data_IF_455911708874
#
_entry.id   IF_455911708874
#
_cell.length_a   1.000
_cell.length_b   1.000
_cell.length_c   1.000
_cell.angle_alpha   90.00
_cell.angle_beta   90.00
_cell.angle_gamma   90.00
#
_symmetry.space_group_name_H-M   'P 1'
#
loop_
_entity.id
_entity.type
_entity.pdbx_description
1 polymer ?
#
# COMPACT_ATOMS: atom_id res chain seq x y z
N UNK A 1 19.34 -5.06 12.39
CA UNK A 1 18.69 -4.92 11.78
C UNK A 1 17.06 -5.58 11.72
N UNK A 2 15.97 -4.71 11.70
CA UNK A 2 14.78 -4.66 12.18
C UNK A 2 14.21 -5.53 10.50
N UNK A 3 13.25 -6.11 10.96
CA UNK A 3 13.31 -7.09 10.00
C UNK A 3 11.27 -6.41 9.32
N UNK A 4 11.17 -6.72 7.88
CA UNK A 4 10.01 -5.83 7.23
C UNK A 4 8.69 -6.19 7.91
N UNK A 5 8.93 -7.58 8.81
CA UNK A 5 7.68 -7.71 10.10
C UNK A 5 7.36 -6.61 10.64
N UNK A 6 8.06 -5.55 10.95
CA UNK A 6 8.51 -4.86 11.78
C UNK A 6 7.62 -3.42 11.14
N UNK A 7 6.87 -3.34 10.06
CA UNK A 7 7.02 -2.00 9.56
C UNK A 7 5.24 -1.92 9.01
N UNK A 8 4.51 -3.04 9.09
CA UNK A 8 3.13 -2.67 8.94
C UNK A 8 2.03 -3.20 10.77
N UNK A 9 1.16 -2.94 10.76
CA UNK A 9 0.60 -3.11 12.05
C UNK A 9 -0.01 -4.49 11.72
N UNK A 10 0.14 -5.57 12.41
CA UNK A 10 0.20 -6.74 12.35
C UNK A 10 -1.28 -7.31 13.43
N UNK A 11 -1.98 -6.10 13.79
CA UNK A 11 -2.98 -5.95 14.56
C UNK A 11 -4.54 -5.04 14.03
N UNK A 12 -5.78 -4.99 14.60
CA UNK A 12 -6.20 -3.42 14.47
C UNK A 12 -5.81 -2.86 15.17
N UNK A 13 -5.74 -1.30 15.45
CA UNK A 13 -5.09 -0.81 16.57
C UNK A 13 -6.50 0.29 16.84
N UNK A 14 -6.75 0.10 18.11
CA UNK A 14 -7.68 1.19 18.74
C UNK A 14 -7.03 2.41 19.60
N UNK A 15 -8.42 3.57 18.96
CA UNK A 15 -8.22 4.84 20.57
C UNK A 15 -9.03 4.30 21.34
N UNK A 16 -9.00 4.10 22.47
CA UNK A 16 -10.12 4.00 23.54
C UNK A 16 -10.65 5.11 23.84
N UNK A 17 -11.89 5.33 23.70
CA UNK A 17 -12.78 6.51 24.19
C UNK A 17 -12.84 7.11 25.33
N UNK A 18 -12.63 8.26 25.64
CA UNK A 18 -13.21 9.19 26.45
C UNK A 18 -12.82 9.11 27.79
N UNK A 19 -11.38 8.49 28.46
CA UNK A 19 -11.01 9.37 29.55
C UNK A 19 -9.24 8.91 29.17
N UNK A 20 -9.04 10.04 28.95
CA UNK A 20 -7.06 10.26 29.14
C UNK A 20 -6.28 9.17 28.95
N UNK A 21 -5.84 8.28 28.11
CA UNK A 21 -4.83 7.38 27.95
C UNK A 21 -4.57 6.56 27.19
N UNK A 22 -4.44 7.05 26.12
CA UNK A 22 -4.10 6.27 24.96
C UNK A 22 -2.60 6.33 25.00
N UNK A 23 -2.13 7.90 25.30
CA UNK A 23 -0.02 8.33 25.26
C UNK A 23 -0.27 8.66 23.40
N UNK A 24 -1.08 8.22 22.40
CA UNK A 24 -1.25 8.64 20.84
C UNK A 24 -1.81 9.90 21.02
N UNK A 25 -0.87 10.65 20.23
CA UNK A 25 -0.95 11.94 19.94
C UNK A 25 -1.76 12.55 18.15
N UNK A 26 -0.37 11.37 17.15
CA UNK A 26 -0.86 12.14 15.97
C UNK A 26 -1.79 11.01 15.18
N UNK A 27 -2.44 11.41 14.36
CA UNK A 27 -3.42 10.30 13.47
C UNK A 27 -2.30 10.08 12.27
N UNK A 28 -3.45 9.00 11.64
CA UNK A 28 -2.97 8.58 10.37
C UNK A 28 -3.62 9.53 9.27
N UNK A 29 -2.45 9.56 8.22
CA UNK A 29 -2.60 10.87 7.38
C UNK A 29 -1.86 12.01 7.44
N UNK A 30 -1.84 12.45 8.69
CA UNK A 30 -1.19 13.52 9.30
C UNK A 30 0.25 14.18 8.59
N UNK A 31 0.68 15.18 8.44
CA UNK A 31 2.09 15.15 8.18
C UNK A 31 2.23 16.21 9.31
N UNK A 32 3.75 15.90 9.73
CA UNK A 32 4.27 16.64 10.83
C UNK A 32 5.70 16.31 10.27
N UNK A 33 6.73 17.10 11.26
CA UNK A 33 7.74 17.98 11.25
C UNK A 33 8.58 17.09 12.24
N UNK A 34 9.48 16.36 12.04
CA UNK A 34 10.77 15.63 13.02
C UNK A 34 11.58 16.87 13.79
N UNK A 35 11.35 17.00 15.16
CA UNK A 35 11.88 17.95 15.90
C UNK A 35 13.79 18.15 15.86
N UNK A 36 14.12 17.32 15.64
CA UNK A 36 15.90 16.81 16.03
C UNK A 36 16.36 17.06 14.89
N UNK A 37 15.76 16.36 13.41
CA UNK A 37 16.57 16.23 11.67
C UNK A 37 15.56 16.96 11.03
N UNK A 38 14.30 17.48 11.39
CA UNK A 38 13.42 18.88 10.59
C UNK A 38 12.69 18.68 9.33
N UNK A 39 13.06 16.99 9.08
CA UNK A 39 12.34 16.80 8.00
C UNK A 39 10.98 16.62 8.28
N UNK A 40 10.16 16.68 7.03
CA UNK A 40 8.50 16.21 6.96
C UNK A 40 8.20 15.14 6.64
N UNK A 41 7.19 14.56 7.19
CA UNK A 41 6.62 12.73 6.62
C UNK A 41 5.61 12.80 7.33
N UNK A 42 4.68 12.40 6.13
CA UNK A 42 3.24 11.56 6.62
C UNK A 42 2.71 10.32 7.68
N UNK A 43 2.20 10.61 8.65
CA UNK A 43 1.93 9.05 9.52
C UNK A 43 0.87 8.32 8.78
N UNK A 44 1.60 7.02 8.43
CA UNK A 44 0.80 6.27 8.09
C UNK A 44 0.67 4.88 9.01
N UNK A 45 0.93 4.85 9.85
CA UNK A 45 0.85 4.09 11.78
C UNK A 45 1.59 4.53 12.69
N UNK A 46 0.79 3.75 14.07
CA UNK A 46 1.64 4.12 15.00
C UNK A 46 1.51 2.86 15.93
N UNK A 47 2.35 2.84 16.77
CA UNK A 47 2.41 1.77 17.74
C UNK A 47 2.08 2.38 19.45
N UNK A 48 1.72 1.45 20.30
CA UNK A 48 2.23 2.38 22.00
C UNK A 48 3.48 2.06 22.53
N UNK A 49 3.98 1.12 22.14
CA UNK A 49 5.61 0.86 21.80
C UNK A 49 5.91 -0.12 20.98
N UNK A 50 7.31 0.68 21.19
CA UNK A 50 8.35 0.02 19.68
C UNK A 50 8.06 -1.24 19.87
N UNK A 51 8.19 -1.90 18.55
CA UNK A 51 8.33 -3.46 18.07
C UNK A 51 9.49 -4.00 18.45
N UNK A 52 10.68 -3.07 18.10
CA UNK A 52 12.08 -3.31 18.14
C UNK A 52 12.71 -2.74 19.55
N UNK A 53 14.01 -3.15 19.58
CA UNK A 53 14.86 -2.54 20.31
C UNK A 53 15.36 -1.07 19.66
N UNK A 54 15.22 -0.13 20.50
CA UNK A 54 15.04 1.10 20.06
C UNK A 54 16.15 2.08 20.92
N UNK A 55 16.75 1.01 21.78
CA UNK A 55 17.13 1.94 23.51
C UNK A 55 18.52 3.10 22.97
N UNK A 56 18.86 2.36 21.42
CA UNK A 56 20.44 2.87 21.58
C UNK A 56 19.98 3.92 20.38
N UNK A 57 18.93 4.01 19.45
CA UNK A 57 19.06 5.18 18.78
C UNK A 57 18.89 6.42 19.06
N UNK A 58 19.62 7.16 17.86
CA UNK A 58 19.81 8.50 18.12
C UNK A 58 18.80 9.53 18.28
N UNK A 59 17.71 8.63 17.57
CA UNK A 59 16.52 9.56 17.45
C UNK A 59 15.68 9.54 19.02
N UNK A 60 16.68 8.37 19.85
CA UNK A 60 15.36 8.01 21.15
C UNK A 60 16.07 8.60 22.84
N UNK A 61 18.39 8.04 22.56
CA UNK A 61 18.68 8.74 23.65
C UNK A 61 18.44 9.88 23.99
N UNK A 62 18.11 9.84 25.56
CA UNK A 62 18.31 11.27 25.70
C UNK A 62 16.80 12.18 26.05
N UNK A 63 15.93 11.33 25.26
CA UNK A 63 14.59 11.82 25.39
C UNK A 63 13.54 11.69 26.68
N UNK A 64 12.89 12.37 27.28
CA UNK A 64 12.25 12.40 28.33
C UNK A 64 11.68 11.02 28.95
N UNK A 65 10.59 10.64 27.98
CA UNK A 65 9.92 9.44 27.63
C UNK A 65 10.67 7.85 27.33
N UNK A 66 12.26 8.18 26.96
CA UNK A 66 13.11 6.84 26.55
C UNK A 66 12.62 6.51 25.64
N UNK A 67 12.85 5.32 25.41
CA UNK A 67 12.52 4.19 24.50
C UNK A 67 11.01 3.24 24.43
N UNK A 68 10.36 3.91 25.48
CA UNK A 68 8.87 3.16 26.26
C UNK A 68 8.11 4.18 26.27
N UNK A 69 7.81 4.40 24.87
CA UNK A 69 6.83 5.74 24.43
C UNK A 69 6.56 5.08 22.57
N UNK A 70 4.57 5.89 22.68
CA UNK A 70 4.66 5.51 21.30
C UNK A 70 5.35 6.06 20.50
N UNK A 71 5.79 5.18 18.96
CA UNK A 71 6.36 5.40 17.76
C UNK A 71 5.02 5.50 16.93
N UNK A 72 5.94 6.27 15.66
CA UNK A 72 4.95 6.55 14.65
C UNK A 72 5.83 6.38 13.54
N UNK A 73 4.72 5.05 12.26
CA UNK A 73 5.88 4.70 10.82
C UNK A 73 5.39 6.07 10.06
N UNK A 74 6.12 6.41 9.54
CA UNK A 74 6.29 7.63 8.91
C UNK A 74 6.67 7.88 7.08
N UNK A 75 6.37 8.28 6.44
CA UNK A 75 6.62 8.80 5.18
C UNK A 75 7.20 9.62 4.84
N UNK A 76 8.60 9.91 4.76
CA UNK A 76 9.11 10.95 4.72
C UNK A 76 9.34 12.14 3.22
N UNK A 77 9.12 12.84 3.12
CA UNK A 77 9.29 14.33 2.41
C UNK A 77 10.83 13.87 1.30
N UNK A 78 10.81 13.17 -0.17
CA UNK A 78 11.96 12.99 -0.61
C UNK A 78 12.87 14.24 -0.75
N UNK A 79 12.57 15.83 -0.78
CA UNK A 79 13.00 16.85 -0.84
C UNK A 79 13.99 17.28 0.44
N UNK A 80 13.40 17.22 1.64
CA UNK A 80 13.66 17.10 2.77
C UNK A 80 14.77 16.25 3.47
N UNK A 81 14.75 15.05 2.31
CA UNK A 81 15.93 13.42 2.52
C UNK A 81 17.33 14.12 1.94
N UNK A 82 16.55 14.31 0.76
CA UNK A 82 17.80 14.68 -0.22
C UNK A 82 18.64 15.79 0.13
N UNK A 83 17.85 17.12 0.89
CA UNK A 83 18.38 18.29 1.69
C UNK A 83 19.20 18.17 3.01
N UNK A 84 18.78 17.03 3.58
CA UNK A 84 19.12 16.87 5.04
C UNK A 84 20.21 16.07 4.92
N UNK A 85 19.75 14.93 4.60
CA UNK A 85 20.72 13.88 4.50
C UNK A 85 21.36 13.40 3.20
N UNK A 86 21.75 14.30 2.40
CA UNK A 86 22.41 13.79 0.82
C UNK A 86 21.80 12.74 -0.02
N UNK A 87 20.23 12.21 0.36
CA UNK A 87 20.00 11.16 -0.86
C UNK A 87 18.11 10.72 -0.25
N UNK A 88 17.49 10.14 -1.19
CA UNK A 88 16.31 9.58 -0.46
C UNK A 88 15.99 8.74 0.51
N UNK A 89 15.22 8.51 1.27
CA UNK A 89 15.07 7.65 2.51
C UNK A 89 13.88 6.92 2.59
N UNK A 90 13.43 5.50 2.82
CA UNK A 90 12.69 5.00 2.76
C UNK A 90 11.75 5.43 4.03
N UNK A 91 10.61 4.79 4.20
CA UNK A 91 10.09 4.93 5.87
C UNK A 91 10.96 4.99 6.83
N UNK A 92 10.43 5.90 8.08
CA UNK A 92 10.77 6.13 9.57
C UNK A 92 10.13 5.86 10.60
N UNK A 93 10.58 5.08 11.36
CA UNK A 93 9.91 5.15 12.95
C UNK A 93 10.50 5.68 14.03
N UNK A 94 9.63 6.76 13.90
CA UNK A 94 9.72 7.85 15.02
C UNK A 94 9.21 7.99 16.46
N UNK A 95 10.34 8.35 17.32
CA UNK A 95 9.47 8.34 18.29
C UNK A 95 8.36 9.96 18.95
N UNK A 96 7.50 9.40 19.57
CA UNK A 96 5.87 10.91 19.53
C UNK A 96 7.16 11.92 20.15
N UNK A 97 7.42 12.48 21.08
CA UNK A 97 8.49 13.28 21.64
C UNK A 97 9.29 14.28 20.17
N UNK A 98 9.41 13.13 19.64
CA UNK A 98 10.42 14.08 18.21
C UNK A 98 9.40 14.55 17.22
N UNK A 99 8.45 14.38 17.45
CA UNK A 99 7.32 14.92 16.46
C UNK A 99 6.81 16.17 16.52
N UNK A 100 6.59 17.47 16.01
CA UNK A 100 5.29 18.70 16.05
C UNK A 100 4.46 18.78 15.06
N UNK A 101 3.63 19.38 15.35
CA UNK A 101 2.82 19.69 14.18
C UNK A 101 3.16 21.03 12.79
N UNK A 102 2.53 20.68 11.72
CA UNK A 102 3.68 21.93 11.02
C UNK A 102 2.34 23.09 10.61
N UNK A 103 2.10 23.77 9.46
CA UNK A 103 1.43 24.38 9.25
C UNK A 103 0.37 23.77 7.92
N UNK A 104 -0.97 23.91 7.32
CA UNK A 104 -1.24 22.94 6.41
C UNK A 104 -0.07 24.08 4.37
N UNK A 105 0.13 25.04 4.78
CA UNK A 105 0.91 25.01 3.85
C UNK A 105 2.19 24.43 3.36
N UNK A 106 2.80 24.00 4.67
CA UNK A 106 4.21 23.23 4.84
C UNK A 106 3.99 22.06 4.82
N UNK A 107 2.61 21.30 4.63
CA UNK A 107 2.38 19.85 4.78
C UNK A 107 2.28 19.34 3.33
N UNK A 108 3.00 19.85 2.17
CA UNK A 108 3.01 19.28 0.94
C UNK A 108 4.69 18.71 1.19
N UNK A 109 4.74 17.45 0.90
CA UNK A 109 5.55 16.37 0.48
C UNK A 109 5.45 15.51 -0.50
N UNK A 110 6.62 15.09 -0.75
CA UNK A 110 6.74 14.02 -2.39
C UNK A 110 7.15 12.60 -1.81
N UNK A 111 6.51 11.75 -2.25
CA UNK A 111 7.22 10.01 -1.79
C UNK A 111 6.71 9.61 -2.78
N UNK A 112 7.50 8.33 -3.18
CA UNK A 112 6.73 7.09 -3.96
C UNK A 112 5.58 6.38 -3.55
N UNK A 113 5.92 5.82 -2.31
CA UNK A 113 5.05 5.02 -1.31
C UNK A 113 3.20 5.83 -0.93
N UNK A 114 3.09 7.45 -1.06
CA UNK A 114 2.15 8.07 -1.10
C UNK A 114 0.84 7.38 -1.47
N UNK A 115 0.84 7.09 -2.78
CA UNK A 115 0.00 6.79 -3.97
C UNK A 115 -0.43 5.04 -3.42
N UNK A 116 0.16 4.28 -2.81
CA UNK A 116 0.04 3.25 -2.27
C UNK A 116 -0.47 3.14 -1.11
N UNK A 117 -0.43 4.26 -0.11
CA UNK A 117 -1.10 4.34 1.37
C UNK A 117 -2.45 5.09 1.40
N UNK A 118 -2.35 6.72 0.36
CA UNK A 118 -3.17 7.35 0.05
C UNK A 118 -3.93 7.73 -0.90
N UNK A 119 -5.21 8.00 -0.80
CA UNK A 119 -6.30 7.81 -1.76
C UNK A 119 -6.40 9.46 -2.30
N UNK A 120 -6.04 10.60 -1.55
CA UNK A 120 -5.63 11.91 -1.39
C UNK A 120 -4.92 12.54 -0.39
N UNK A 121 -5.46 13.80 -0.75
CA UNK A 121 -4.67 14.82 0.37
C UNK A 121 -5.44 16.28 0.44
N UNK A 122 -6.31 16.28 2.09
CA UNK A 122 -7.07 17.16 2.38
C UNK A 122 -6.48 18.43 2.52
N UNK A 123 -6.12 19.65 1.77
CA UNK A 123 -5.26 20.53 1.88
C UNK A 123 -5.51 21.33 3.44
N UNK A 124 -6.98 21.59 3.46
CA UNK A 124 -7.57 22.58 4.79
C UNK A 124 -7.45 21.52 6.18
N UNK A 125 -6.87 20.42 5.93
CA UNK A 125 -6.70 19.91 7.54
C UNK A 125 -4.92 18.98 7.39
N UNK A 126 -4.22 19.48 6.32
CA UNK A 126 -2.90 18.90 6.58
C UNK A 126 -3.00 17.56 6.24
N UNK A 127 -3.96 16.79 5.82
CA UNK A 127 -4.33 15.31 6.08
C UNK A 127 -4.52 14.46 4.83
N UNK A 128 -3.61 13.22 4.89
CA UNK A 128 -3.76 12.75 3.91
C UNK A 128 -4.79 11.75 4.05
N UNK A 129 -5.73 11.01 3.35
CA UNK A 129 -7.00 10.37 3.09
C UNK A 129 -6.43 8.94 3.15
N UNK A 130 -6.79 7.95 4.11
CA UNK A 130 -6.10 6.75 4.19
C UNK A 130 -6.70 5.60 2.95
N UNK A 131 -6.29 4.61 2.37
CA UNK A 131 -6.62 3.69 1.81
C UNK A 131 -7.49 2.62 2.74
N UNK A 132 -8.74 2.37 2.19
CA UNK A 132 -9.37 1.36 2.94
C UNK A 132 -8.70 0.50 4.05
N UNK A 133 -7.22 -0.46 3.77
CA UNK A 133 -6.27 -1.02 4.63
C UNK A 133 -5.92 -0.08 5.84
N UNK A 134 -5.96 0.90 5.62
CA UNK A 134 -5.02 1.64 6.57
C UNK A 134 -6.69 2.13 7.46
N UNK A 135 -7.65 2.36 6.86
CA UNK A 135 -8.96 2.35 7.53
C UNK A 135 -9.25 1.03 8.08
N UNK A 136 -9.36 -0.34 7.98
CA UNK A 136 -9.44 -1.35 8.75
C UNK A 136 -8.36 -0.90 10.16
N UNK A 137 -6.90 -1.29 9.69
CA UNK A 137 -6.46 -1.06 11.23
C UNK A 137 -6.25 0.22 11.74
N UNK A 138 -6.64 1.23 11.76
CA UNK A 138 -6.53 2.63 12.31
C UNK A 138 -7.97 2.77 12.53
N UNK A 139 -8.96 2.11 12.37
CA UNK A 139 -10.54 2.67 12.26
C UNK A 139 -10.78 3.93 13.01
N UNK A 140 -10.40 4.21 14.17
CA UNK A 140 -10.59 5.57 15.31
C UNK A 140 -10.31 6.35 14.99
N UNK A 141 -8.99 6.53 13.64
CA UNK A 141 -8.18 7.40 12.88
C UNK A 141 -8.95 8.23 11.89
N UNK A 142 -9.77 7.48 11.53
CA UNK A 142 -10.35 7.78 9.93
C UNK A 142 -12.03 7.84 10.02
N UNK A 143 -12.98 7.45 11.41
CA UNK A 143 -14.28 8.22 11.35
C UNK A 143 -14.65 9.79 10.95
N UNK A 144 -13.75 10.37 11.13
CA UNK A 144 -14.18 12.00 11.25
C UNK A 144 -14.86 12.55 9.75
N UNK A 145 -14.29 11.43 8.63
CA UNK A 145 -14.29 12.17 6.90
C UNK A 145 -15.89 12.29 6.53
N UNK A 146 -16.73 11.06 7.01
CA UNK A 146 -18.15 11.26 6.62
C UNK A 146 -19.14 10.67 7.84
N UNK A 147 -19.45 11.99 8.57
CA UNK A 147 -21.05 12.16 9.29
C UNK A 147 -21.24 13.25 8.28
N UNK A 148 -21.80 13.59 6.81
CA UNK A 148 -22.57 14.58 6.35
C UNK A 148 -23.60 13.36 5.36
N UNK A 149 -24.07 12.68 5.97
CA UNK A 149 -25.62 11.68 5.17
C UNK A 149 -26.32 11.97 6.68
N UNK A 150 -27.30 12.74 5.76
CA UNK A 150 -28.75 13.19 6.57
C UNK A 150 -29.57 12.23 6.83
N UNK A 151 -30.67 11.70 8.34
CA UNK A 151 -31.67 11.63 8.45
C UNK A 151 -32.11 10.08 7.86
N UNK A 152 -32.37 9.04 9.02
CA UNK A 152 -34.01 8.69 9.67
C UNK A 152 -33.67 7.17 9.88
N UNK A 153 -34.43 6.94 11.27
CA UNK A 153 -34.02 6.03 12.16
C UNK A 153 -34.52 4.23 11.15
N UNK A 154 -35.56 4.72 10.27
CA UNK A 154 -36.00 3.37 9.23
C UNK A 154 -34.89 2.79 8.49
N UNK A 155 -33.30 3.33 8.14
CA UNK A 155 -32.95 2.72 7.33
C UNK A 155 -31.60 2.08 8.37
N UNK A 156 -31.68 2.32 9.61
CA UNK A 156 -30.55 1.78 10.72
C UNK A 156 -31.33 -0.05 10.70
N UNK A 157 -32.37 -0.41 10.81
CA UNK A 157 -32.54 -1.42 10.80
C UNK A 157 -32.62 -2.78 9.59
N UNK A 158 -33.08 -1.96 8.43
CA UNK A 158 -33.09 -2.03 7.63
C UNK A 158 -31.54 -2.41 6.64
N UNK A 159 -30.40 -1.67 7.30
CA UNK A 159 -29.14 -1.80 7.15
C UNK A 159 -28.41 -3.10 7.47
N UNK A 160 -29.15 -3.26 9.21
CA UNK A 160 -28.70 -4.21 10.11
C UNK A 160 -28.76 -5.57 9.51
N UNK A 161 -29.92 -6.13 9.06
CA UNK A 161 -31.10 -6.91 8.28
C UNK A 161 -29.55 -7.07 6.90
N UNK A 162 -29.79 -6.33 5.93
CA UNK A 162 -28.71 -6.61 4.84
C UNK A 162 -27.46 -6.59 5.52
N UNK A 163 -26.86 -5.71 6.50
CA UNK A 163 -25.56 -6.19 6.55
C UNK A 163 -25.01 -8.01 7.02
N UNK A 164 -26.37 -8.53 8.03
CA UNK A 164 -26.44 -9.78 7.98
C UNK A 164 -26.86 -10.48 6.78
N UNK A 165 -27.21 -10.52 5.97
CA UNK A 165 -27.35 -10.90 4.41
C UNK A 165 -26.66 -10.84 3.89
N UNK A 166 -25.58 -9.70 3.85
CA UNK A 166 -24.32 -9.09 3.24
C UNK A 166 -23.57 -10.48 3.57
N UNK A 167 -23.13 -10.91 4.67
CA UNK A 167 -22.28 -11.22 5.15
C UNK A 167 -22.29 -13.22 4.94
N UNK A 168 -23.52 -13.49 4.50
CA UNK A 168 -23.50 -14.60 3.99
C UNK A 168 -23.68 -15.35 2.37
N UNK A 169 -23.60 -14.17 1.29
CA UNK A 169 -23.96 -14.51 0.07
C UNK A 169 -22.74 -13.72 -0.87
N UNK A 170 -21.55 -12.92 -0.22
CA UNK A 170 -20.90 -12.17 -1.04
C UNK A 170 -19.88 -12.53 -2.04
N UNK A 171 -18.98 -13.82 -1.88
CA UNK A 171 -17.74 -13.81 -2.41
C UNK A 171 -18.42 -13.99 -3.84
N UNK A 172 -18.99 -14.45 -4.16
CA UNK A 172 -19.52 -15.13 -5.81
C UNK A 172 -20.10 -13.73 -6.67
N UNK A 173 -20.67 -13.10 -6.09
CA UNK A 173 -21.64 -11.83 -6.27
C UNK A 173 -20.46 -10.97 -6.72
N UNK A 174 -19.44 -10.60 -5.43
CA UNK A 174 -18.37 -9.82 -6.16
C UNK A 174 -17.41 -9.91 -6.91
N UNK A 175 -16.97 -11.17 -6.72
CA UNK A 175 -16.10 -11.56 -7.85
C UNK A 175 -16.25 -11.99 -9.15
N UNK A 176 -18.42 -12.25 -9.47
CA UNK A 176 -18.79 -12.18 -10.82
C UNK A 176 -18.75 -10.35 -11.09
N UNK A 177 -18.84 -9.90 -9.95
CA UNK A 177 -19.03 -8.39 -10.36
C UNK A 177 -17.48 -7.20 -10.42
N UNK A 178 -16.53 -8.08 -10.18
CA UNK A 178 -14.88 -7.44 -10.77
C UNK A 178 -14.73 -8.29 -11.61
N UNK A 179 -14.95 -9.35 -12.10
CA UNK A 179 -14.98 -10.12 -13.20
C UNK A 179 -15.50 -8.96 -14.23
N UNK A 180 -16.69 -8.95 -14.44
CA UNK A 180 -17.15 -8.00 -15.45
C UNK A 180 -16.57 -6.33 -15.18
N UNK A 181 -16.49 -6.39 -14.33
CA UNK A 181 -15.41 -4.91 -14.10
C UNK A 181 -13.74 -5.16 -14.72
N UNK A 182 -13.30 -6.00 -15.23
CA UNK A 182 -11.99 -5.84 -15.19
C UNK A 182 -12.26 -6.55 -17.01
N UNK A 183 -13.18 -6.78 -17.23
CA UNK A 183 -13.61 -7.12 -18.68
C UNK A 183 -13.93 -5.68 -19.36
N UNK A 184 -14.68 -5.05 -18.59
CA UNK A 184 -15.27 -3.29 -18.90
C UNK A 184 -13.72 -2.59 -19.12
N UNK A 185 -12.89 -2.55 -18.36
CA UNK A 185 -11.62 -1.92 -17.69
C UNK A 185 -10.67 -2.27 -18.85
N UNK A 186 -10.54 -3.53 -19.59
CA UNK A 186 -9.62 -4.43 -20.58
C UNK A 186 -10.25 -4.08 -22.07
N UNK A 187 -11.47 -3.48 -22.15
CA UNK A 187 -12.13 -3.21 -23.72
C UNK A 187 -11.47 -1.43 -23.39
N UNK A 188 -12.02 -0.84 -22.53
CA UNK A 188 -11.45 0.52 -22.41
C UNK A 188 -10.00 0.65 -22.67
N UNK A 189 -9.30 -0.30 -22.31
CA UNK A 189 -7.66 -0.20 -22.13
C UNK A 189 -7.46 -0.11 -23.84
N UNK A 190 -7.89 -1.12 -24.52
CA UNK A 190 -7.71 -1.58 -26.02
C UNK A 190 -8.39 -0.88 -26.93
N UNK A 191 -9.20 0.39 -26.56
CA UNK A 191 -9.88 1.03 -27.39
C UNK A 191 -9.79 2.49 -27.04
N UNK A 192 -8.76 3.12 -25.87
CA UNK A 192 -8.75 4.39 -25.14
C UNK A 192 -8.54 5.05 -26.24
N UNK A 193 -8.89 6.41 -26.60
CA UNK A 193 -8.98 7.17 -27.83
C UNK A 193 -7.57 8.40 -27.41
N UNK A 194 -7.43 8.45 -25.76
CA UNK A 194 -6.31 8.95 -25.20
C UNK A 194 -4.84 8.36 -24.10
N UNK A 195 -3.67 8.81 -24.22
CA UNK A 195 -3.08 7.80 -23.24
C UNK A 195 -3.63 8.13 -21.72
N UNK A 196 -4.20 9.29 -21.49
CA UNK A 196 -4.80 9.56 -20.12
C UNK A 196 -6.03 8.74 -19.87
N UNK A 197 -7.06 8.57 -20.18
CA UNK A 197 -7.80 7.30 -20.55
C UNK A 197 -7.11 6.11 -20.50
N UNK A 198 -6.23 5.45 -21.06
CA UNK A 198 -5.49 4.23 -21.22
C UNK A 198 -4.83 4.27 -19.79
N UNK A 199 -3.91 4.97 -19.39
CA UNK A 199 -3.88 5.69 -18.11
C UNK A 199 -4.97 4.91 -16.54
N UNK A 200 -6.02 5.77 -17.25
CA UNK A 200 -7.12 5.62 -16.03
C UNK A 200 -7.96 4.69 -15.52
N UNK A 201 -7.84 3.93 -17.05
CA UNK A 201 -8.30 2.30 -17.20
C UNK A 201 -7.36 1.34 -16.57
N UNK A 202 -6.05 1.61 -16.76
CA UNK A 202 -5.27 0.96 -16.49
C UNK A 202 -5.02 0.71 -14.66
N UNK A 203 -4.88 2.01 -14.31
CA UNK A 203 -4.78 1.97 -12.86
C UNK A 203 -6.15 1.34 -11.73
N UNK A 204 -7.04 1.32 -12.82
CA UNK A 204 -8.50 1.44 -12.44
C UNK A 204 -8.09 -0.66 -12.34
N UNK A 205 -7.92 -0.97 -13.22
CA UNK A 205 -7.44 -2.39 -13.75
C UNK A 205 -6.53 -2.72 -12.76
N UNK A 206 -5.15 -2.68 -12.48
CA UNK A 206 -4.56 -2.63 -11.87
C UNK A 206 -4.95 -2.49 -9.72
N UNK A 207 -6.01 -1.82 -9.32
CA UNK A 207 -6.80 -1.38 -8.14
C UNK A 207 -7.72 -2.92 -8.00
N UNK A 208 -8.64 -3.01 -9.05
CA UNK A 208 -9.18 -4.03 -8.75
C UNK A 208 -9.06 -5.16 -8.73
N UNK A 209 -7.30 -5.62 -9.85
CA UNK A 209 -6.72 -6.92 -9.14
C UNK A 209 -6.29 -7.27 -8.04
N UNK A 210 -5.60 -5.60 -7.76
CA UNK A 210 -5.13 -5.67 -5.94
C UNK A 210 -5.87 -5.61 -4.90
N UNK A 211 -7.06 -5.46 -4.90
CA UNK A 211 -8.10 -6.03 -4.16
C UNK A 211 -8.43 -7.04 -3.79
N UNK A 212 -7.98 -7.17 -2.22
CA UNK A 212 -8.66 -8.89 -1.81
C UNK A 212 -9.99 -8.80 -0.26
N UNK A 213 -10.55 -9.50 -0.69
CA UNK A 213 -10.87 -9.40 0.97
C UNK A 213 -10.15 -9.46 2.33
N UNK A 214 -9.44 -10.37 1.90
CA UNK A 214 -8.22 -10.85 2.87
C UNK A 214 -7.20 -9.46 3.20
N UNK A 215 -7.48 -9.03 4.39
CA UNK A 215 -6.21 -7.87 4.78
C UNK A 215 -4.93 -7.83 4.95
N UNK A 216 -4.90 -9.59 5.44
CA UNK A 216 -3.21 -9.88 5.55
C UNK A 216 -2.37 -10.16 4.21
N UNK A 217 -2.86 -9.90 3.22
CA UNK A 217 -2.96 -10.36 1.88
C UNK A 217 -1.95 -8.73 1.70
N UNK A 218 -3.18 -8.18 1.82
CA UNK A 218 -2.81 -6.57 1.58
C UNK A 218 -1.22 -6.03 2.78
N UNK A 219 -1.52 -6.90 4.11
CA UNK A 219 -0.80 -6.43 4.95
C UNK A 219 0.73 -6.81 4.32
N UNK A 220 0.60 -8.04 3.41
CA UNK A 220 2.19 -8.38 3.17
C UNK A 220 2.51 -7.70 1.80
N UNK A 221 1.44 -7.17 1.41
CA UNK A 221 2.12 -6.37 -0.01
C UNK A 221 2.84 -4.81 0.61
N UNK A 222 1.96 -4.61 1.40
CA UNK A 222 2.92 -3.19 2.61
C UNK A 222 4.13 -3.46 2.99
N UNK A 223 4.02 -4.60 3.47
CA UNK A 223 5.59 -4.85 3.93
C UNK A 223 6.54 -5.06 2.72
N UNK A 224 6.01 -6.29 1.74
CA UNK A 224 7.21 -6.42 0.95
C UNK A 224 7.55 -5.16 0.06
N UNK A 225 6.09 -3.93 -0.29
CA UNK A 225 6.84 -2.66 -0.25
C UNK A 225 7.74 -2.22 0.19
N UNK A 226 7.73 -2.23 1.83
CA UNK A 226 8.65 -1.33 2.57
C UNK A 226 9.93 -1.95 2.61
N UNK A 227 10.04 -3.29 2.51
CA UNK A 227 11.33 -4.21 2.18
C UNK A 227 12.33 -3.41 0.79
N UNK A 228 11.68 -3.57 0.15
CA UNK A 228 12.22 -3.02 -1.62
C UNK A 228 12.58 -1.87 -0.98
N UNK A 229 12.20 -0.74 -0.35
CA UNK A 229 12.24 0.67 -0.21
C UNK A 229 13.73 0.52 0.43
N UNK A 230 13.91 -0.25 1.42
CA UNK A 230 15.31 -0.48 2.75
C UNK A 230 15.76 -1.48 1.64
N UNK A 231 15.70 -1.84 0.64
CA UNK A 231 16.49 -2.80 -0.38
C UNK A 231 17.14 -4.05 0.84
N UNK A 232 15.65 -4.67 1.33
CA UNK A 232 15.58 -5.72 2.16
C UNK A 232 14.86 -7.09 1.05
N UNK A 233 15.15 -7.44 0.15
CA UNK A 233 14.77 -8.17 -0.78
C UNK A 233 14.65 -9.51 -0.37
N UNK A 234 15.13 -10.02 0.33
CA UNK A 234 14.64 -11.20 1.13
C UNK A 234 13.18 -11.24 2.19
N UNK A 235 12.87 -10.18 2.81
CA UNK A 235 12.10 -10.02 4.05
C UNK A 235 11.02 -9.58 2.71
N UNK A 236 11.40 -9.01 1.34
CA UNK A 236 9.98 -8.80 0.58
C UNK A 236 9.38 -10.13 0.31
N UNK A 237 10.56 -11.27 -0.28
CA UNK A 237 9.96 -12.32 -0.93
C UNK A 237 9.23 -12.60 0.58
N UNK A 238 9.78 -12.87 1.81
CA UNK A 238 9.15 -13.90 2.49
C UNK A 238 7.84 -13.14 3.02
N UNK A 239 7.88 -11.66 2.84
CA UNK A 239 6.35 -11.07 2.80
C UNK A 239 5.19 -11.58 1.83
N UNK A 240 5.32 -11.85 0.67
CA UNK A 240 5.23 -11.97 -0.87
C UNK A 240 4.88 -13.37 -0.63
N UNK A 241 5.76 -14.50 0.02
CA UNK A 241 5.30 -15.79 -0.02
C UNK A 241 4.23 -16.45 1.27
N UNK A 242 4.00 -15.30 2.38
CA UNK A 242 2.98 -15.43 3.59
C UNK A 242 1.71 -15.00 2.58
N UNK A 243 1.68 -13.99 1.22
CA UNK A 243 0.37 -13.45 0.64
C UNK A 243 0.24 -14.91 -0.12
N UNK A 244 0.72 -15.20 -0.85
CA UNK A 244 0.79 -16.34 -1.80
C UNK A 244 0.42 -17.45 -0.92
N UNK A 245 0.61 -17.76 0.28
CA UNK A 245 -0.02 -19.15 1.28
C UNK A 245 -0.82 -18.82 1.87
N UNK A 246 -1.67 -17.48 2.08
CA UNK A 246 -2.58 -16.95 2.45
C UNK A 246 -4.07 -16.66 1.25
N UNK A 247 -3.50 -17.17 0.28
CA UNK A 247 -4.60 -17.24 -1.15
C UNK A 247 -3.58 -17.47 -2.31
N UNK A 248 -3.55 -18.76 -2.66
CA UNK A 248 -3.03 -19.49 -3.81
C UNK A 248 -3.82 -19.69 -4.88
N UNK A 249 -4.29 -18.57 -5.17
CA UNK A 249 -5.76 -18.38 -6.33
C UNK A 249 -5.47 -16.49 -6.45
N UNK A 250 -4.67 -16.03 -6.05
CA UNK A 250 -4.46 -14.92 -6.11
C UNK A 250 -3.82 -14.39 -6.80
N UNK A 251 -3.88 -13.92 -8.03
CA UNK A 251 -2.70 -13.42 -9.34
C UNK A 251 -2.33 -12.47 -9.13
N UNK A 252 -2.58 -11.27 -7.86
CA UNK A 252 -2.10 -10.63 -8.29
C UNK A 252 0.14 -10.99 -6.99
N UNK A 253 -0.75 -11.48 -5.75
CA UNK A 253 0.30 -12.17 -5.20
C UNK A 253 1.55 -12.88 -5.92
N UNK A 254 1.15 -13.59 -6.97
CA UNK A 254 2.20 -14.05 -7.60
C UNK A 254 2.58 -12.84 -8.61
N UNK A 255 2.33 -11.99 -9.21
CA UNK A 255 2.99 -11.16 -10.10
C UNK A 255 3.67 -9.88 -8.88
N UNK A 256 3.27 -9.86 -8.21
CA UNK A 256 4.25 -8.69 -7.06
C UNK A 256 5.27 -9.81 -6.34
N UNK A 257 5.17 -11.07 -6.52
CA UNK A 257 6.70 -12.09 -6.08
C UNK A 257 7.93 -11.95 -6.62
N UNK A 258 6.89 -12.24 -8.24
CA UNK A 258 7.56 -12.70 -9.61
C UNK A 258 8.42 -10.84 -9.84
N UNK A 259 8.06 -9.80 -9.90
CA UNK A 259 8.80 -8.64 -9.57
C UNK A 259 9.93 -8.52 -8.83
N UNK A 260 9.95 -8.69 -7.78
CA UNK A 260 11.11 -8.72 -6.75
C UNK A 260 11.50 -9.94 -7.18
N UNK A 261 11.75 -10.93 -7.44
CA UNK A 261 12.72 -12.34 -7.93
C UNK A 261 13.42 -11.76 -9.48
N UNK A 262 12.35 -10.78 -10.11
CA UNK A 262 12.98 -10.38 -11.60
C UNK A 262 13.96 -9.39 -10.53
N UNK A 263 13.77 -8.11 -9.92
CA UNK A 263 15.06 -7.18 -9.26
C UNK A 263 16.32 -8.29 -8.22
N UNK A 264 15.60 -9.09 -8.06
CA UNK A 264 16.51 -9.54 -7.47
C UNK A 264 17.60 -10.96 -8.26
N UNK A 265 17.54 -10.69 -9.94
CA UNK A 265 17.83 -11.53 -10.69
C UNK A 265 17.51 -12.83 -10.53
N UNK A 266 16.51 -13.90 -10.11
CA UNK A 266 16.59 -14.56 -9.74
C UNK A 266 15.22 -15.24 -10.84
N UNK A 267 15.63 -14.75 -11.86
CA UNK A 267 14.66 -15.28 -13.55
C UNK A 267 14.19 -16.29 -13.29
N UNK A 268 14.17 -17.47 -13.00
CA UNK A 268 13.62 -18.94 -13.08
C UNK A 268 12.53 -19.11 -12.46
N UNK A 269 12.71 -18.15 -10.84
CA UNK A 269 11.78 -17.75 -10.20
C UNK A 269 10.37 -17.16 -10.30
N UNK A 270 11.33 -15.46 -10.90
CA UNK A 270 10.39 -14.40 -11.66
C UNK A 270 9.62 -15.43 -12.65
N UNK A 271 10.06 -15.92 -13.35
CA UNK A 271 9.01 -16.89 -14.83
C UNK A 271 7.79 -17.83 -14.07
N UNK A 272 8.56 -18.43 -12.97
CA UNK A 272 7.24 -19.27 -12.43
C UNK A 272 6.05 -18.80 -12.14
N UNK A 273 6.76 -17.69 -11.32
CA UNK A 273 5.52 -16.75 -10.52
C UNK A 273 4.74 -16.14 -11.39
N UNK A 274 5.46 -15.54 -12.53
CA UNK A 274 4.68 -14.47 -13.25
C UNK A 274 3.48 -15.78 -14.65
N UNK A 275 3.81 -16.70 -14.70
CA UNK A 275 3.42 -18.01 -15.41
C UNK A 275 2.17 -18.00 -14.44
N UNK A 276 2.47 -18.73 -13.51
CA UNK A 276 1.19 -18.73 -12.35
C UNK A 276 0.05 -17.50 -12.36
N UNK A 277 0.99 -16.22 -12.13
CA UNK A 277 -0.25 -15.14 -12.70
C UNK A 277 -1.62 -15.40 -13.38
N UNK A 278 -0.92 -15.26 -14.32
CA UNK A 278 -0.90 -15.57 -15.62
C UNK A 278 -1.92 -16.53 -16.16
N UNK A 279 -1.63 -17.94 -15.49
CA UNK A 279 -2.71 -18.45 -15.26
C UNK A 279 -3.94 -18.43 -14.98
N UNK A 280 -3.88 -18.20 -13.44
CA UNK A 280 -5.02 -17.81 -12.44
C UNK A 280 -6.04 -16.27 -13.38
N UNK A 281 -5.08 -15.42 -13.87
CA UNK A 281 -6.01 -14.32 -14.09
C UNK A 281 -5.26 -13.76 -15.42
N UNK A 282 -5.39 -14.46 -17.04
CA UNK A 282 -4.92 -14.80 -18.10
C UNK A 282 -4.58 -12.67 -18.79
N UNK A 283 -5.97 -12.23 -18.44
CA UNK A 283 -6.17 -10.47 -18.12
C UNK A 283 -5.17 -9.53 -17.36
N UNK A 284 -4.29 -10.11 -16.67
CA UNK A 284 -3.68 -9.48 -15.74
C UNK A 284 -2.06 -8.68 -16.74
N UNK A 285 -2.20 -7.56 -17.29
CA UNK A 285 -1.97 -6.99 -17.92
C UNK A 285 -0.15 -6.69 -17.53
N UNK A 286 0.06 -6.21 -15.83
CA UNK A 286 0.70 -5.88 -15.70
C UNK A 286 1.60 -7.14 -15.27
N UNK A 287 0.98 -8.31 -14.70
CA UNK A 287 1.86 -9.68 -15.04
C UNK A 287 2.25 -9.97 -16.62
N UNK A 288 1.63 -9.60 -17.50
CA UNK A 288 1.91 -10.03 -18.67
C UNK A 288 3.23 -9.09 -19.63
N UNK A 289 3.37 -7.67 -19.42
CA UNK A 289 4.29 -6.44 -19.02
C UNK A 289 5.66 -7.51 -18.76
N UNK A 290 5.30 -7.65 -17.39
CA UNK A 290 6.75 -8.17 -16.33
C UNK A 290 7.11 -9.30 -16.89
N UNK A 291 6.43 -10.34 -17.46
CA UNK A 291 6.58 -11.44 -18.67
C UNK A 291 7.72 -11.25 -19.96
N UNK A 292 7.04 -10.28 -20.10
CA UNK A 292 8.06 -9.77 -21.46
C UNK A 292 9.39 -9.27 -20.66
N UNK A 293 9.60 -8.32 -19.59
CA UNK A 293 10.74 -7.80 -19.00
C UNK A 293 11.62 -9.21 -18.60
N UNK A 294 10.78 -10.27 -17.76
CA UNK A 294 11.51 -11.43 -17.57
C UNK A 294 12.57 -12.19 -18.51
N UNK A 295 11.43 -12.68 -19.97
CA UNK A 295 12.18 -13.34 -20.94
C UNK A 295 13.18 -12.07 -21.86
N UNK A 296 13.37 -10.97 -21.59
CA UNK A 296 14.34 -10.03 -22.16
C UNK A 296 15.74 -10.46 -21.16
N UNK A 297 15.25 -10.45 -19.84
CA UNK A 297 16.33 -10.44 -19.26
C UNK A 297 17.21 -12.25 -18.71
N UNK A 298 15.91 -12.81 -19.48
CA UNK A 298 16.44 -14.07 -19.85
C UNK A 298 16.64 -14.35 -20.99
N UNK A 299 17.17 -13.17 -21.99
CA UNK A 299 18.06 -13.20 -23.02
C UNK A 299 17.10 -14.08 -24.01
N UNK A 300 15.51 -14.44 -24.21
CA UNK A 300 14.76 -15.22 -24.82
C UNK A 300 14.26 -13.75 -25.18
N UNK A 301 15.18 -13.40 -26.41
CA UNK A 301 14.44 -11.72 -26.98
C UNK A 301 13.16 -11.87 -27.91
N UNK A 302 13.08 -13.69 -28.74
CA UNK A 302 12.04 -13.62 -29.47
C UNK A 302 10.40 -13.91 -29.00
N UNK A 303 10.91 -14.38 -27.73
CA UNK A 303 9.46 -14.58 -27.08
C UNK A 303 8.98 -13.61 -26.36
N UNK A 304 10.07 -12.26 -26.06
CA UNK A 304 9.86 -11.28 -25.39
C UNK A 304 9.16 -10.18 -25.92
N UNK A 305 9.75 -10.21 -27.46
CA UNK A 305 9.03 -9.37 -28.53
C UNK A 305 7.59 -10.17 -28.76
N UNK A 306 7.08 -11.50 -28.95
CA UNK A 306 5.68 -11.80 -29.21
C UNK A 306 4.90 -11.55 -28.08
N UNK A 307 5.73 -11.35 -26.54
CA UNK A 307 5.06 -11.27 -25.47
C UNK A 307 4.68 -9.53 -25.51
N UNK A 308 5.73 -8.45 -25.69
CA UNK A 308 4.91 -6.92 -26.27
C UNK A 308 3.96 -6.77 -27.22
N UNK A 309 3.86 -7.86 -28.27
CA UNK A 309 3.48 -7.23 -29.69
C UNK A 309 2.08 -7.69 -29.16
N UNK A 310 1.46 -8.76 -28.31
CA UNK A 310 0.46 -8.64 -27.88
C UNK A 310 0.02 -7.67 -26.16
N UNK A 311 0.66 -7.45 -25.78
CA UNK A 311 0.60 -6.40 -24.81
C UNK A 311 0.19 -4.72 -25.49
N UNK A 312 0.65 -4.72 -26.69
CA UNK A 312 0.23 -3.23 -27.54
C UNK A 312 -0.70 -3.89 -28.58
N UNK A 313 -1.20 -4.70 -28.54
CA UNK A 313 -2.64 -5.34 -29.03
C UNK A 313 -3.82 -5.38 -27.82
N UNK A 314 -3.47 -5.56 -26.75
CA UNK A 314 -4.27 -5.17 -25.80
C UNK A 314 -4.23 -3.93 -25.31
N UNK A 315 -3.34 -3.19 -25.49
CA UNK A 315 -2.83 -1.58 -24.49
C UNK A 315 -2.17 -1.26 -25.62
N UNK A 316 -2.78 -0.33 -27.07
CA UNK A 316 -2.05 0.38 -27.72
C UNK A 316 -1.09 1.59 -26.88
N UNK A 317 -1.17 2.15 -25.56
CA UNK A 317 -0.51 2.71 -24.94
C UNK A 317 0.93 2.33 -24.25
N UNK A 318 0.69 1.22 -24.29
CA UNK A 318 1.75 0.46 -23.07
C UNK A 318 3.07 0.89 -23.02
N UNK A 319 3.62 1.22 -21.81
CA UNK A 319 5.16 1.24 -21.80
C UNK A 319 5.88 0.33 -21.97
N UNK A 320 6.23 -0.54 -23.43
CA UNK A 320 6.74 -1.84 -23.48
C UNK A 320 7.81 -1.14 -24.45
#
# INVERSE_FOLDING_TARGET
>A
MSKVSDYVATNVQERETKRDRTEITFRIGQVLRHRKFGFRAAVFGWERRPQVDVSEWDGVVGLPSGPLQPFYRMIPDMEDCVRLFGGPRGVRYVAQENLEPISPEEAHISHELLSHLFVGFDAPSATFQPVQQLRYWYPADTQDASQTEASTPLLQTTVRTLNAFHSMLQAEMVEAARDDTLDQLMHLLKFAPTQSDAVSAERAAVAVLSSHPNQEIMRYYLEASVALEENDVSAAITALDAAVAADDAHAESYSRRASVHLRSGTIDHALQDVSRALELEPRHLSARILLGRVQSEARTFAEAEATYEHVLELHPWAPV
#
